data_IF_385730398636
#
_entry.id   IF_385730398636
#
_cell.length_a   1.000
_cell.length_b   1.000
_cell.length_c   1.000
_cell.angle_alpha   90.00
_cell.angle_beta   90.00
_cell.angle_gamma   90.00
#
_symmetry.space_group_name_H-M   'P 1'
#
loop_
_entity.id
_entity.type
_entity.pdbx_description
1 polymer ?
#
# COMPACT_ATOMS: atom_id res chain seq x y z
N UNK A 1 -9.46 5.72 -6.93
CA UNK A 1 -8.10 5.79 -7.88
C UNK A 1 -6.93 5.02 -8.16
N UNK A 2 -6.24 4.71 -6.87
CA UNK A 2 -5.14 3.94 -6.93
C UNK A 2 -5.87 2.46 -7.08
N UNK A 3 -6.56 2.13 -5.75
CA UNK A 3 -7.20 0.31 -6.03
C UNK A 3 -8.25 0.17 -7.18
N UNK A 4 -8.67 1.45 -7.89
CA UNK A 4 -9.40 1.10 -9.18
C UNK A 4 -8.66 0.76 -10.35
N UNK A 5 -7.07 1.55 -10.67
CA UNK A 5 -6.38 1.43 -11.54
C UNK A 5 -5.78 -0.16 -11.10
N UNK A 6 -5.16 -0.36 -10.05
CA UNK A 6 -4.50 -1.73 -9.68
C UNK A 6 -6.17 -2.92 -9.99
N UNK A 7 -7.35 -2.96 -9.88
CA UNK A 7 -8.55 -3.84 -10.32
C UNK A 7 -8.20 -3.45 -11.83
N UNK A 8 -8.06 -2.65 -12.41
CA UNK A 8 -8.58 -2.84 -13.47
C UNK A 8 -6.55 -3.52 -14.69
N UNK A 9 -5.94 -3.42 -13.61
CA UNK A 9 -4.41 -3.81 -14.10
C UNK A 9 -4.87 -5.70 -13.94
N UNK A 10 -4.92 -6.07 -12.49
CA UNK A 10 -5.48 -7.04 -11.95
C UNK A 10 -6.28 -8.06 -12.98
N UNK A 11 -7.58 -7.33 -13.44
CA UNK A 11 -8.60 -8.15 -14.51
C UNK A 11 -7.90 -8.30 -15.75
N UNK A 12 -6.52 -7.56 -16.01
CA UNK A 12 -5.92 -7.72 -17.33
C UNK A 12 -5.32 -8.83 -17.56
N UNK A 13 -5.22 -9.20 -18.69
CA UNK A 13 -4.44 -10.31 -19.40
C UNK A 13 -2.42 -9.55 -19.63
N UNK A 14 -1.53 -10.53 -19.51
CA UNK A 14 -0.62 -10.30 -19.56
C UNK A 14 0.07 -9.77 -18.90
N UNK A 15 0.70 -8.15 -19.51
CA UNK A 15 2.15 -7.73 -18.12
C UNK A 15 1.48 -6.22 -17.98
N UNK A 16 0.31 -5.94 -17.26
CA UNK A 16 -0.02 -4.55 -17.00
C UNK A 16 0.96 -3.73 -16.01
N UNK A 17 0.93 -2.23 -15.89
CA UNK A 17 1.18 -1.29 -15.18
C UNK A 17 0.89 -0.47 -14.56
N UNK A 18 0.53 -0.60 -13.43
CA UNK A 18 -0.18 0.90 -12.46
C UNK A 18 1.00 1.70 -12.47
N UNK A 19 0.93 3.02 -12.80
CA UNK A 19 1.72 3.76 -12.60
C UNK A 19 1.30 4.87 -11.50
N UNK A 20 2.27 5.44 -10.51
CA UNK A 20 1.87 6.56 -9.96
C UNK A 20 2.58 7.68 -10.11
N UNK A 21 1.98 8.42 -10.80
CA UNK A 21 2.63 9.59 -11.56
C UNK A 21 3.63 10.78 -10.32
N UNK A 22 4.10 11.81 -10.97
CA UNK A 22 4.83 12.59 -10.31
C UNK A 22 3.70 13.21 -9.44
N UNK A 23 3.84 13.54 -8.22
CA UNK A 23 2.84 14.53 -7.03
C UNK A 23 3.04 14.19 -6.52
N UNK A 24 1.86 14.22 -5.11
CA UNK A 24 1.77 13.92 -3.40
C UNK A 24 0.22 13.15 -3.75
N UNK A 25 0.13 11.99 -3.40
CA UNK A 25 -1.02 11.34 -3.21
C UNK A 25 -1.31 11.01 -1.80
N UNK A 26 -2.09 11.51 -0.76
CA UNK A 26 -2.89 10.92 0.18
C UNK A 26 -3.37 9.40 -0.22
N UNK A 27 -2.98 8.24 0.38
CA UNK A 27 -3.25 7.34 0.14
C UNK A 27 -3.87 6.41 1.52
N UNK A 28 -5.10 6.03 1.81
CA UNK A 28 -5.18 5.60 3.19
C UNK A 28 -5.03 3.96 3.14
N UNK A 29 -5.40 3.39 4.24
CA UNK A 29 -5.19 1.66 4.30
C UNK A 29 -5.85 1.00 3.08
N UNK A 30 -4.61 0.41 2.30
CA UNK A 30 -5.23 -0.24 0.90
C UNK A 30 -4.32 -1.60 0.39
N UNK A 31 -5.81 -2.58 0.46
CA UNK A 31 -5.06 -3.87 0.28
C UNK A 31 -5.44 -4.17 -1.48
N UNK A 32 -4.48 -4.19 -1.95
CA UNK A 32 -4.13 -5.13 -3.24
C UNK A 32 -4.14 -5.93 -3.69
N UNK A 33 -5.22 -6.47 -3.85
CA UNK A 33 -5.93 -8.27 -3.47
C UNK A 33 -5.72 -8.65 -5.32
N UNK A 34 -4.96 -9.77 -4.94
CA UNK A 34 -5.23 -11.06 -5.88
C UNK A 34 -6.20 -11.98 -5.45
N UNK A 35 -6.59 -13.32 -6.42
CA UNK A 35 -5.28 -13.61 -7.29
C UNK A 35 -5.82 -12.43 -8.88
N UNK A 36 -4.58 -12.49 -9.55
CA UNK A 36 -4.71 -11.78 -10.95
C UNK A 36 -4.12 -13.17 -11.56
N UNK A 37 -5.27 -13.87 -12.16
CA UNK A 37 -4.76 -15.01 -13.12
C UNK A 37 -3.93 -14.41 -14.62
N UNK A 38 -4.64 -14.07 -15.28
CA UNK A 38 -3.91 -13.32 -16.38
C UNK A 38 -3.22 -12.26 -16.54
N UNK A 39 -2.39 -11.25 -15.42
CA UNK A 39 -1.96 -10.76 -15.31
C UNK A 39 -0.60 -10.77 -14.57
N UNK A 40 0.73 -10.89 -15.41
CA UNK A 40 1.72 -11.67 -14.83
C UNK A 40 3.04 -11.58 -15.69
N UNK A 41 4.28 -10.83 -14.90
CA UNK A 41 4.09 -9.75 -13.56
C UNK A 41 3.43 -8.58 -14.14
N UNK A 42 3.15 -8.12 -12.77
CA UNK A 42 2.12 -6.71 -12.79
C UNK A 42 3.30 -5.92 -12.28
N UNK A 43 3.01 -5.00 -12.95
CA UNK A 43 4.70 -4.10 -12.55
C UNK A 43 3.53 -2.91 -11.65
N UNK A 44 3.84 -2.22 -10.65
CA UNK A 44 4.02 -1.05 -10.02
C UNK A 44 5.02 -0.18 -10.08
N UNK A 45 4.56 1.07 -11.00
CA UNK A 45 5.80 1.79 -11.15
C UNK A 45 5.05 2.88 -10.51
N UNK A 46 6.07 3.50 -8.89
CA UNK A 46 6.03 4.64 -8.13
C UNK A 46 7.40 5.90 -9.01
N UNK A 47 6.44 7.06 -9.45
CA UNK A 47 6.88 8.01 -9.61
C UNK A 47 6.61 9.22 -8.56
N UNK A 48 5.92 9.47 -7.91
CA UNK A 48 5.29 10.76 -7.02
C UNK A 48 6.12 9.63 -5.77
N UNK A 49 5.61 10.72 -4.62
CA UNK A 49 5.22 10.46 -3.37
C UNK A 49 3.89 10.00 -3.04
N UNK A 50 3.29 8.89 -1.99
CA UNK A 50 2.60 8.57 -1.19
C UNK A 50 2.65 8.57 -0.10
N UNK A 51 1.79 9.04 0.84
CA UNK A 51 1.77 9.64 2.40
C UNK A 51 0.58 8.73 2.94
N UNK A 52 0.99 8.53 3.97
CA UNK A 52 -0.32 7.82 4.97
C UNK A 52 -0.97 9.04 5.58
N UNK A 53 -2.50 8.55 6.25
CA UNK A 53 -2.89 9.51 7.34
C UNK A 53 -1.90 8.96 8.04
N UNK A 54 -2.21 10.25 9.05
CA UNK A 54 -1.71 10.49 10.39
C UNK A 54 -2.78 9.81 11.29
N UNK A 55 -4.07 9.99 11.32
CA UNK A 55 -4.82 9.55 12.34
C UNK A 55 -4.82 8.08 12.21
N UNK A 56 -4.70 7.38 13.24
CA UNK A 56 -5.12 6.47 13.39
C UNK A 56 -5.99 5.47 13.51
N UNK A 57 -7.47 6.22 13.61
CA UNK A 57 -8.62 5.80 13.67
C UNK A 57 -9.00 5.31 11.88
N UNK A 58 -8.46 5.97 10.52
CA UNK A 58 -8.64 5.49 9.58
C UNK A 58 -7.67 3.95 9.23
N UNK A 59 -7.10 3.29 10.16
CA UNK A 59 -6.32 2.11 10.12
C UNK A 59 -7.27 1.24 10.91
N UNK A 60 -7.95 0.03 9.72
CA UNK A 60 -8.69 -1.03 10.34
C UNK A 60 -8.16 -2.39 10.62
N UNK A 61 -6.44 -2.31 10.44
CA UNK A 61 -5.63 -3.34 10.67
C UNK A 61 -4.54 -2.96 11.28
N UNK A 62 -3.27 -3.49 11.06
CA UNK A 62 -1.83 -3.23 11.44
C UNK A 62 -1.01 -2.70 10.10
N UNK A 63 -1.54 -2.97 8.99
CA UNK A 63 -0.96 -2.97 7.48
C UNK A 63 -1.37 -1.57 7.33
N UNK A 64 -0.77 -0.54 6.62
CA UNK A 64 -0.74 0.48 5.64
C UNK A 64 -1.07 0.09 4.11
N UNK A 65 -0.25 -0.50 3.55
CA UNK A 65 -0.55 -1.13 2.18
C UNK A 65 0.47 -2.32 2.39
N UNK A 66 -1.27 -3.24 1.75
CA UNK A 66 -0.50 -4.39 1.52
C UNK A 66 -0.97 -4.89 0.10
N UNK A 67 -0.03 -6.01 -0.67
CA UNK A 67 -0.51 -6.81 -1.68
C UNK A 67 -0.62 -8.32 -1.51
N UNK A 68 -2.06 -8.81 -1.78
CA UNK A 68 -2.09 -9.98 -0.95
C UNK A 68 -2.77 -11.22 -1.76
N UNK A 69 -1.90 -12.51 -2.33
CA UNK A 69 -2.19 -12.88 -3.12
C UNK A 69 -2.03 -12.91 -4.43
N UNK A 70 -0.98 -12.02 -4.95
CA UNK A 70 -0.18 -11.47 -5.99
C UNK A 70 0.65 -12.34 -6.47
N UNK A 71 0.40 -13.04 -7.64
CA UNK A 71 1.46 -13.98 -7.96
C UNK A 71 2.67 -12.36 -9.02
N UNK A 72 3.86 -12.49 -9.01
CA UNK A 72 4.55 -12.19 -9.67
C UNK A 72 4.29 -10.52 -9.43
N UNK A 73 4.94 -9.91 -8.82
CA UNK A 73 4.66 -8.28 -8.28
C UNK A 73 5.80 -7.52 -9.05
N UNK A 74 5.98 -6.80 -9.37
CA UNK A 74 7.09 -5.85 -9.38
C UNK A 74 6.82 -4.31 -9.16
N UNK A 75 7.63 -4.13 -7.70
CA UNK A 75 7.44 -3.17 -7.32
C UNK A 75 8.61 -2.24 -7.46
N UNK A 76 8.53 -0.56 -8.82
CA UNK A 76 9.81 -0.07 -9.16
C UNK A 76 9.58 1.40 -9.16
N UNK A 77 10.50 2.56 -10.09
CA UNK A 77 10.48 3.62 -10.09
C UNK A 77 11.29 4.37 -9.00
N UNK A 78 11.45 5.56 -9.31
CA UNK A 78 12.11 6.37 -8.27
C UNK A 78 11.19 7.19 -6.82
N UNK A 79 10.04 6.85 -6.73
CA UNK A 79 9.23 7.88 -5.87
C UNK A 79 9.37 7.16 -4.27
N UNK A 80 8.07 7.60 -3.43
CA UNK A 80 8.38 7.59 -2.46
C UNK A 80 7.25 6.90 -1.59
N UNK A 81 7.57 5.88 -0.41
CA UNK A 81 6.53 5.81 0.20
C UNK A 81 6.67 6.15 1.72
N UNK A 82 5.56 7.49 2.04
CA UNK A 82 5.83 7.62 3.53
C UNK A 82 4.83 7.90 4.41
N UNK A 83 4.96 6.90 5.46
CA UNK A 83 4.26 6.30 6.17
C UNK A 83 4.36 7.06 7.60
N UNK A 84 4.43 8.76 7.42
CA UNK A 84 4.05 9.40 8.40
C UNK A 84 4.36 8.87 9.87
N UNK A 85 5.02 7.60 10.40
CA UNK A 85 4.82 7.02 11.30
C UNK A 85 5.07 7.74 12.55
N UNK A 86 6.03 8.98 12.80
CA UNK A 86 6.35 9.67 13.69
C UNK A 86 4.66 10.14 14.34
N UNK A 87 3.25 10.11 13.45
CA UNK A 87 2.59 10.24 14.29
C UNK A 87 1.59 9.42 15.08
N UNK A 88 2.17 7.80 14.63
CA UNK A 88 1.78 6.87 15.28
C UNK A 88 2.40 6.40 16.86
N UNK A 89 3.80 6.29 16.66
CA UNK A 89 4.80 5.81 17.79
C UNK A 89 4.56 6.44 19.10
N UNK A 90 3.99 7.41 19.40
CA UNK A 90 3.78 7.68 20.56
C UNK A 90 2.14 7.15 20.84
N UNK A 91 1.29 6.15 20.38
CA UNK A 91 0.58 5.22 20.57
C UNK A 91 1.03 3.76 20.69
N UNK A 92 2.65 3.49 20.67
CA UNK A 92 3.02 2.08 20.75
C UNK A 92 2.99 2.02 22.20
N UNK A 93 2.73 0.81 22.75
CA UNK A 93 2.69 0.67 24.12
C UNK A 93 2.98 -1.01 24.35
N UNK A 94 3.58 -1.75 23.43
CA UNK A 94 4.07 -2.63 23.13
C UNK A 94 5.48 -3.39 23.89
N UNK A 95 5.62 -2.27 24.31
CA UNK A 95 7.16 -3.11 25.31
C UNK A 95 6.33 -2.80 26.88
N UNK A 96 5.31 -2.77 26.53
CA UNK A 96 4.66 -2.68 28.67
C UNK A 96 3.76 -3.19 28.50
N UNK A 97 2.94 -3.40 27.30
CA UNK A 97 1.66 -4.23 27.13
C UNK A 97 1.83 -5.61 26.66
N UNK A 98 1.61 -6.31 27.50
CA UNK A 98 1.73 -8.29 26.45
C UNK A 98 0.35 -8.72 25.36
N UNK A 99 -0.77 -7.01 25.78
CA UNK A 99 -1.56 -7.32 24.89
C UNK A 99 -2.18 -6.46 23.55
N UNK A 100 -0.44 -5.45 23.56
CA UNK A 100 -0.31 -5.02 22.64
C UNK A 100 -1.11 -4.62 21.05
N UNK A 101 -1.33 -3.56 20.37
CA UNK A 101 -2.31 -3.01 19.25
C UNK A 101 -0.91 -3.09 18.63
N UNK A 102 -0.89 -3.85 17.61
CA UNK A 102 0.43 -3.19 16.22
C UNK A 102 -0.09 -1.89 15.36
N UNK A 103 0.69 -1.03 15.53
CA UNK A 103 0.68 0.09 14.39
C UNK A 103 0.85 -0.16 12.83
N UNK A 104 0.30 0.59 12.02
CA UNK A 104 -0.06 0.55 10.87
C UNK A 104 1.50 0.70 10.21
N UNK A 105 1.85 -0.53 9.49
CA UNK A 105 3.16 -0.17 8.94
C UNK A 105 3.21 -0.54 7.77
#
# INVERSE_FOLDING_TARGET
AVLDAWNAACASNGRPRVVIPPGTFLIGQTKFEGPCPGAYPIVVEVKGKVIAPTDLSQFSSDDWISFSKVHGLVLTGGGVFDGRGSSAWPSNDCLTSANCKLLPT
#
